data_IF_338751765916
#
_entry.id   IF_338751765916
#
_cell.length_a   1.000
_cell.length_b   1.000
_cell.length_c   1.000
_cell.angle_alpha   90.00
_cell.angle_beta   90.00
_cell.angle_gamma   90.00
#
_symmetry.space_group_name_H-M   'P 1'
#
loop_
_entity.id
_entity.type
_entity.pdbx_description
1 polymer ?
#
# COMPACT_ATOMS: atom_id res chain seq x y z
N UNK A 1 -2.31 4.84 17.76
CA UNK A 1 -2.48 3.90 17.17
C UNK A 1 -1.06 3.90 16.41
N UNK A 2 -0.59 2.66 16.28
CA UNK A 2 1.26 2.18 15.55
C UNK A 2 0.71 2.86 14.25
N UNK A 3 2.04 3.55 13.50
CA UNK A 3 2.32 3.64 12.19
C UNK A 3 2.61 1.96 11.67
N UNK A 4 1.86 1.57 10.65
CA UNK A 4 2.30 0.51 10.19
C UNK A 4 3.22 0.40 8.77
N UNK A 5 4.58 -0.01 9.30
CA UNK A 5 5.76 0.24 8.35
C UNK A 5 5.75 -0.76 7.58
N UNK A 6 6.11 -0.96 6.33
CA UNK A 6 6.23 -2.28 5.21
C UNK A 6 7.59 -2.30 3.84
N UNK A 7 8.33 -3.63 3.83
CA UNK A 7 8.88 -3.37 3.21
C UNK A 7 8.92 -4.51 1.96
N UNK A 8 9.59 -4.14 0.89
CA UNK A 8 9.22 -5.09 -0.39
C UNK A 8 10.83 -4.70 -1.18
N UNK A 9 11.21 -5.47 -0.27
CA UNK A 9 12.77 -6.22 -1.22
C UNK A 9 12.73 -7.83 -1.10
N UNK A 10 14.03 -8.53 -0.89
CA UNK A 10 14.45 -9.68 -0.89
C UNK A 10 13.72 -10.14 0.50
N UNK A 11 13.86 -11.78 0.48
CA UNK A 11 13.43 -12.40 1.62
C UNK A 11 14.10 -12.37 2.68
N UNK A 12 15.47 -11.97 2.65
CA UNK A 12 16.46 -11.35 3.89
C UNK A 12 15.79 -9.93 4.43
N UNK A 13 15.76 -8.96 3.68
CA UNK A 13 15.61 -7.81 4.09
C UNK A 13 14.22 -7.82 5.11
N UNK A 14 13.02 -8.84 4.05
CA UNK A 14 11.63 -8.75 4.89
C UNK A 14 12.32 -9.50 5.82
N UNK A 15 12.59 -10.47 6.43
CA UNK A 15 13.43 -11.46 7.76
C UNK A 15 14.04 -10.89 8.59
N UNK A 16 14.81 -9.91 8.06
CA UNK A 16 15.36 -8.44 9.22
C UNK A 16 13.70 -7.48 9.81
N UNK A 17 13.75 -7.03 9.14
CA UNK A 17 13.02 -6.16 9.37
C UNK A 17 11.98 -6.72 10.00
N UNK A 18 11.01 -7.53 10.22
CA UNK A 18 10.08 -8.64 10.99
C UNK A 18 10.39 -8.65 12.02
N UNK A 19 11.64 -8.81 12.22
CA UNK A 19 12.29 -8.38 13.67
C UNK A 19 12.15 -7.57 14.52
N UNK A 20 11.92 -5.64 13.76
CA UNK A 20 11.96 -4.88 13.99
C UNK A 20 10.26 -4.32 13.96
N UNK A 21 9.64 -5.29 14.31
CA UNK A 21 7.89 -4.33 14.12
C UNK A 21 7.37 -4.20 12.73
N UNK A 22 7.85 -4.66 11.47
CA UNK A 22 7.65 -4.15 10.35
C UNK A 22 6.95 -5.07 9.65
N UNK A 23 6.42 -5.25 8.53
CA UNK A 23 5.27 -5.94 7.85
C UNK A 23 5.67 -6.86 6.30
N UNK A 24 5.50 -8.05 6.03
CA UNK A 24 5.92 -7.86 4.51
C UNK A 24 5.29 -7.26 3.52
N UNK A 25 6.13 -6.62 2.46
CA UNK A 25 5.20 -6.42 1.21
C UNK A 25 5.71 -6.93 -0.12
N UNK A 26 5.19 -6.85 -0.97
CA UNK A 26 5.28 -7.38 -2.59
C UNK A 26 4.87 -6.51 -3.64
N UNK A 27 4.84 -6.01 -4.94
CA UNK A 27 4.38 -5.91 -6.01
C UNK A 27 4.26 -7.07 -6.16
N UNK A 28 2.21 -7.31 -6.54
CA UNK A 28 1.59 -8.07 -7.19
C UNK A 28 2.17 -9.02 -8.36
N UNK A 29 3.40 -8.28 -9.25
CA UNK A 29 3.94 -9.50 -10.16
C UNK A 29 5.53 -9.79 -9.47
N UNK A 30 5.77 -9.68 -8.57
CA UNK A 30 6.63 -10.65 -7.85
C UNK A 30 6.30 -11.04 -6.22
N UNK A 31 6.05 -12.02 -5.89
CA UNK A 31 5.55 -12.99 -4.70
C UNK A 31 6.86 -13.49 -4.69
N UNK A 32 7.91 -13.75 -5.23
CA UNK A 32 9.12 -15.21 -4.68
C UNK A 32 9.21 -14.71 -3.20
N UNK A 33 9.49 -13.46 -2.66
CA UNK A 33 10.41 -13.38 -1.81
C UNK A 33 9.56 -12.83 -0.56
N UNK A 34 8.17 -13.30 -0.50
CA UNK A 34 7.06 -13.18 0.54
C UNK A 34 6.22 -14.63 0.66
N UNK A 35 6.66 -15.73 -0.34
CA UNK A 35 5.84 -17.08 -0.17
C UNK A 35 6.03 -17.49 1.42
N UNK A 36 7.36 -17.54 2.00
CA UNK A 36 7.31 -17.89 3.90
C UNK A 36 7.03 -17.08 4.42
N UNK A 37 6.27 -15.71 4.64
CA UNK A 37 6.13 -14.95 5.46
C UNK A 37 4.54 -15.05 5.34
N UNK A 38 3.97 -14.91 6.50
CA UNK A 38 2.73 -14.76 6.94
C UNK A 38 2.07 -13.63 6.30
N UNK A 39 1.21 -13.30 5.33
CA UNK A 39 0.84 -12.02 4.77
C UNK A 39 -0.82 -12.05 4.62
N UNK A 40 -1.37 -12.45 4.82
CA UNK A 40 -2.64 -12.49 5.47
C UNK A 40 -2.91 -11.62 6.55
N UNK A 41 -3.87 -10.52 6.25
CA UNK A 41 -4.22 -9.53 7.18
C UNK A 41 -3.26 -8.05 7.59
N UNK A 42 -2.15 -8.93 7.08
CA UNK A 42 -0.66 -8.31 7.76
C UNK A 42 0.32 -7.77 6.56
N UNK A 43 0.33 -7.60 5.08
CA UNK A 43 1.05 -7.49 4.15
C UNK A 43 0.48 -6.39 3.36
N UNK A 44 1.21 -5.65 2.69
CA UNK A 44 1.13 -4.98 1.75
C UNK A 44 1.09 -5.41 -0.08
N UNK A 45 0.22 -5.24 -0.57
CA UNK A 45 0.44 -5.60 -1.90
C UNK A 45 0.68 -3.83 -2.76
N UNK A 46 1.90 -3.89 -3.49
CA UNK A 46 1.60 -2.75 -4.37
C UNK A 46 1.80 -3.35 -5.87
N UNK A 47 1.58 -2.13 -6.39
CA UNK A 47 1.67 -2.07 -8.16
C UNK A 47 2.33 -2.24 -9.05
N UNK A 48 2.76 -2.49 -10.13
CA UNK A 48 3.36 -2.86 -11.41
C UNK A 48 2.87 -1.10 -12.42
N UNK A 49 3.44 -0.13 -11.29
CA UNK A 49 2.89 1.37 -12.34
C UNK A 49 3.17 1.36 -13.51
N UNK A 50 4.13 1.08 -13.88
CA UNK A 50 4.34 0.95 -15.34
C UNK A 50 3.75 0.14 -16.42
N UNK A 51 3.78 -1.13 -15.78
CA UNK A 51 2.71 -2.23 -16.73
C UNK A 51 1.70 -2.90 -16.10
N UNK A 52 0.91 -1.65 -15.64
CA UNK A 52 -0.55 -2.03 -14.27
C UNK A 52 -1.28 -3.27 -15.33
N UNK A 53 -1.86 -4.22 -14.50
CA UNK A 53 -2.94 -5.41 -14.63
C UNK A 53 -3.09 -5.36 -13.65
N UNK A 54 -4.67 -4.83 -14.20
CA UNK A 54 -5.91 -5.12 -13.12
C UNK A 54 -6.62 -6.24 -12.54
N UNK A 55 -6.56 -7.03 -13.76
CA UNK A 55 -7.01 -8.48 -13.56
C UNK A 55 -6.33 -9.40 -12.63
N UNK A 56 -4.80 -9.46 -12.39
CA UNK A 56 -3.96 -9.93 -12.13
C UNK A 56 -3.48 -9.91 -10.72
N UNK A 57 -3.49 -7.94 -10.89
CA UNK A 57 -3.68 -7.56 -9.31
C UNK A 57 -4.74 -7.85 -8.57
N UNK A 58 -6.35 -8.32 -8.45
CA UNK A 58 -7.00 -8.71 -8.29
C UNK A 58 -7.17 -10.16 -7.94
N UNK A 59 -6.59 -10.99 -8.45
CA UNK A 59 -6.32 -12.24 -8.62
C UNK A 59 -5.14 -12.51 -7.45
N UNK A 60 -4.19 -11.92 -7.37
CA UNK A 60 -3.19 -11.85 -6.29
C UNK A 60 -3.80 -11.61 -5.04
N UNK A 61 -4.39 -10.19 -4.92
CA UNK A 61 -5.01 -9.73 -3.89
C UNK A 61 -6.27 -11.22 -2.99
N UNK A 62 -6.57 -11.47 -3.95
CA UNK A 62 -7.69 -12.80 -3.11
C UNK A 62 -7.01 -13.88 -2.69
N UNK A 63 -6.07 -13.96 -3.96
CA UNK A 63 -5.62 -15.45 -2.97
C UNK A 63 -4.70 -14.84 -1.70
N UNK A 64 -4.02 -13.54 -1.86
CA UNK A 64 -3.18 -13.27 -0.56
C UNK A 64 -4.05 -12.22 0.71
N UNK A 65 -5.09 -12.05 0.17
CA UNK A 65 -5.47 -10.97 1.42
C UNK A 65 -4.88 -10.15 2.51
N UNK A 66 -4.33 -9.22 1.27
CA UNK A 66 -3.50 -8.06 1.79
C UNK A 66 -4.39 -7.10 2.93
N UNK A 67 -3.56 -6.36 4.05
CA UNK A 67 -4.00 -6.00 5.02
C UNK A 67 -4.23 -4.53 4.37
N UNK A 68 -3.01 -3.68 3.45
CA UNK A 68 -3.07 -2.91 2.33
C UNK A 68 -2.83 -3.19 1.00
N UNK A 69 -3.41 -2.87 0.15
CA UNK A 69 -3.13 -2.92 -1.42
C UNK A 69 -3.78 -1.25 -2.38
N UNK A 70 -2.79 -1.00 -2.77
CA UNK A 70 -3.20 0.26 -3.52
C UNK A 70 -4.07 0.12 -4.89
N UNK A 71 -4.39 0.53 -5.40
CA UNK A 71 -5.31 1.03 -6.82
C UNK A 71 -4.74 1.82 -7.53
N UNK A 72 -5.25 1.77 -8.76
CA UNK A 72 -4.39 2.50 -9.89
C UNK A 72 -4.00 3.77 -9.22
N UNK A 73 -3.22 4.41 -10.18
CA UNK A 73 -2.92 5.89 -9.63
C UNK A 73 -3.51 6.36 -10.72
N UNK A 74 -4.16 7.59 -9.97
CA UNK A 74 -5.10 8.74 -10.88
C UNK A 74 -4.27 9.91 -11.22
N UNK A 75 -3.35 9.27 -12.34
CA UNK A 75 -2.84 10.28 -13.49
C UNK A 75 -3.36 11.26 -14.51
N UNK A 76 -5.09 11.04 -14.18
CA UNK A 76 -5.73 11.73 -15.27
C UNK A 76 -7.34 11.72 -14.49
N UNK A 77 -7.64 12.58 -13.91
CA UNK A 77 -9.22 12.63 -13.11
C UNK A 77 -10.09 12.17 -13.73
N UNK A 78 -10.23 12.40 -15.45
CA UNK A 78 -11.48 11.58 -15.86
C UNK A 78 -11.60 9.86 -16.28
N UNK A 79 -10.79 9.52 -15.72
CA UNK A 79 -10.83 7.93 -15.21
C UNK A 79 -11.02 7.30 -13.96
N UNK A 80 -10.97 8.75 -12.75
CA UNK A 80 -11.76 8.20 -11.53
C UNK A 80 -12.66 7.85 -11.31
N UNK A 81 -13.70 7.13 -12.08
CA UNK A 81 -14.76 6.44 -11.50
C UNK A 81 -14.52 4.69 -11.77
N UNK A 82 -13.50 4.83 -13.03
CA UNK A 82 -12.87 3.83 -13.73
C UNK A 82 -12.04 3.36 -12.33
N UNK A 83 -11.05 4.07 -11.85
CA UNK A 83 -10.33 3.52 -10.71
C UNK A 83 -10.90 3.07 -9.57
N UNK A 84 -12.25 4.47 -9.26
CA UNK A 84 -13.08 3.66 -7.77
C UNK A 84 -13.32 2.68 -7.94
N UNK A 85 -13.94 1.61 -9.47
CA UNK A 85 -14.69 0.68 -9.44
C UNK A 85 -13.71 -0.07 -9.39
N UNK A 86 -12.53 -0.18 -9.93
CA UNK A 86 -11.34 -1.08 -9.40
C UNK A 86 -11.15 -0.94 -8.12
N UNK A 87 -10.81 -0.33 -7.07
CA UNK A 87 -10.76 0.09 -5.95
C UNK A 87 -11.37 -0.44 -4.94
N UNK A 88 -13.25 -0.51 -5.27
CA UNK A 88 -13.84 -1.29 -4.79
C UNK A 88 -14.19 -2.63 -4.97
N UNK A 89 -13.51 -3.08 -6.26
CA UNK A 89 -13.57 -4.44 -6.18
C UNK A 89 -12.56 -5.34 -5.37
N UNK A 90 -11.22 -4.27 -4.95
CA UNK A 90 -9.73 -4.53 -4.09
C UNK A 90 -10.26 -4.77 -2.70
N UNK A 91 -11.43 -3.70 -2.71
CA UNK A 91 -11.88 -4.36 -1.59
C UNK A 91 -12.17 -5.23 -0.65
N UNK A 92 -13.18 -6.08 -1.36
CA UNK A 92 -13.32 -7.68 -1.30
C UNK A 92 -12.21 -8.38 -0.64
N UNK A 93 -11.13 -7.75 -0.93
CA UNK A 93 -10.16 -8.71 -0.95
C UNK A 93 -8.99 -8.25 -0.06
N UNK A 94 -8.97 -7.37 0.85
CA UNK A 94 -8.02 -6.55 1.28
C UNK A 94 -8.47 -5.73 2.79
N UNK A 95 -8.36 -5.43 3.45
CA UNK A 95 -8.99 -4.91 4.45
C UNK A 95 -8.83 -3.51 4.55
N UNK A 96 -7.75 -2.56 3.92
CA UNK A 96 -7.72 -1.57 3.01
C UNK A 96 -7.46 -1.56 1.72
N UNK A 97 -7.93 -0.68 1.13
CA UNK A 97 -7.52 0.11 -0.47
C UNK A 97 -6.76 1.74 -0.37
N UNK A 98 -6.23 1.83 -0.73
CA UNK A 98 -5.64 3.02 -1.20
C UNK A 98 -5.68 3.51 -2.11
N UNK A 99 -6.01 5.21 -2.33
CA UNK A 99 -5.69 5.54 -4.04
C UNK A 99 -4.99 6.70 -3.87
N UNK A 100 -4.22 6.54 -4.99
CA UNK A 100 -3.20 7.58 -5.63
C UNK A 100 -3.37 8.68 -6.20
N UNK A 101 -3.53 9.49 -5.57
CA UNK A 101 -4.26 10.97 -6.25
C UNK A 101 -2.64 11.67 -6.99
N UNK A 102 -2.92 11.70 -8.61
CA UNK A 102 -1.87 12.24 -9.22
C UNK A 102 -2.19 13.55 -9.92
N UNK A 103 -3.33 13.48 -10.63
CA UNK A 103 -3.66 14.69 -11.85
C UNK A 103 -3.84 15.90 -10.49
N UNK A 104 -3.30 17.41 -10.56
CA UNK A 104 -3.24 18.27 -10.15
C UNK A 104 -4.46 18.84 -10.31
N UNK A 105 -5.42 18.57 -10.68
CA UNK A 105 -6.91 18.72 -10.80
C UNK A 105 -7.84 18.23 -9.54
N UNK A 106 -7.13 17.65 -8.91
CA UNK A 106 -7.69 17.10 -7.49
C UNK A 106 -7.22 17.47 -6.61
N UNK A 107 -6.68 18.73 -6.72
CA UNK A 107 -6.31 19.71 -5.34
C UNK A 107 -7.59 20.17 -4.58
N UNK A 108 -7.80 20.62 -3.65
CA UNK A 108 -8.43 20.61 -3.04
C UNK A 108 -10.33 19.77 -2.79
N UNK A 109 -9.98 18.84 -3.77
CA UNK A 109 -11.66 18.28 -3.89
C UNK A 109 -11.20 16.33 -3.76
N UNK A 110 -10.07 16.11 -3.08
CA UNK A 110 -9.95 14.68 -2.56
C UNK A 110 -11.20 14.09 -2.00
N UNK A 111 -11.61 14.73 -0.49
CA UNK A 111 -12.76 14.26 -0.16
C UNK A 111 -14.04 14.26 -0.64
N UNK A 112 -14.41 15.35 -1.51
CA UNK A 112 -15.25 15.46 -2.47
C UNK A 112 -15.40 14.60 -3.50
N UNK A 113 -14.26 13.77 -3.97
CA UNK A 113 -14.10 13.21 -5.19
C UNK A 113 -14.19 11.70 -4.82
N UNK A 114 -13.35 11.05 -3.79
CA UNK A 114 -12.59 9.89 -3.27
C UNK A 114 -13.90 9.83 -2.47
N UNK A 115 -14.19 8.22 -2.24
CA UNK A 115 -15.43 7.89 -0.68
C UNK A 115 -14.22 8.14 0.15
N UNK A 116 -14.99 8.03 1.17
CA UNK A 116 -14.41 7.70 2.41
C UNK A 116 -13.53 6.68 3.17
N UNK A 117 -14.32 5.78 2.38
CA UNK A 117 -13.54 4.07 2.98
C UNK A 117 -12.56 3.81 2.37
N UNK A 118 -11.90 4.46 1.34
CA UNK A 118 -10.79 4.86 0.88
C UNK A 118 -9.92 5.42 1.72
N UNK A 119 -8.71 4.73 2.13
CA UNK A 119 -7.34 5.65 1.86
C UNK A 119 -6.69 6.24 1.33
N UNK A 120 -5.93 6.87 1.44
CA UNK A 120 -4.90 7.81 0.42
C UNK A 120 -3.79 8.09 0.49
N UNK A 121 -3.13 7.86 -0.77
CA UNK A 121 -1.74 7.63 -1.23
C UNK A 121 -0.85 8.11 -1.07
N UNK A 122 -0.27 8.82 -0.56
CA UNK A 122 1.04 10.16 -1.16
C UNK A 122 2.20 9.49 -1.43
N UNK A 123 2.20 9.97 -2.92
CA UNK A 123 3.80 9.62 -3.47
C UNK A 123 5.17 10.72 -3.50
N UNK A 124 5.67 10.07 -2.38
CA UNK A 124 6.36 10.88 -1.77
C UNK A 124 7.56 11.23 -3.28
N UNK A 125 7.65 12.48 -3.14
CA UNK A 125 8.68 12.75 -4.31
C UNK A 125 10.15 12.51 -4.33
N UNK A 126 10.46 11.48 -5.63
CA UNK A 126 11.28 11.05 -5.64
C UNK A 126 11.88 11.92 -7.47
N UNK A 127 13.56 11.48 -7.56
CA UNK A 127 13.45 11.96 -9.42
C UNK A 127 13.25 11.35 -10.30
N UNK A 128 11.97 10.18 -10.18
CA UNK A 128 11.83 9.28 -10.93
C UNK A 128 10.15 9.25 -11.15
N UNK A 129 9.88 10.52 -9.95
CA UNK A 129 8.39 10.72 -9.63
C UNK A 129 7.35 11.12 -8.53
N UNK A 130 6.56 10.97 -8.32
CA UNK A 130 5.99 11.70 -7.14
C UNK A 130 4.16 12.50 -7.59
N UNK A 131 3.54 12.58 -6.28
CA UNK A 131 2.26 13.37 -6.59
C UNK A 131 2.65 14.89 -6.96
N UNK A 132 2.02 15.32 -7.82
CA UNK A 132 1.56 16.69 -8.06
C UNK A 132 0.30 17.55 -7.37
N UNK A 133 -0.09 16.85 -6.72
CA UNK A 133 -1.66 17.16 -5.47
C UNK A 133 -0.60 17.77 -4.43
N UNK A 134 -0.96 18.57 -3.80
CA UNK A 134 -0.30 19.34 -2.76
C UNK A 134 -0.81 18.78 -1.45
N UNK A 135 0.01 18.83 -0.13
CA UNK A 135 -0.22 18.02 1.03
C UNK A 135 -1.52 18.42 1.62
N UNK A 136 -1.38 19.73 1.46
CA UNK A 136 -2.95 20.10 2.35
C UNK A 136 -4.56 19.62 1.51
N UNK A 137 -4.12 19.02 0.49
CA UNK A 137 -5.30 18.38 -0.15
C UNK A 137 -5.91 17.08 0.60
N UNK A 138 -4.85 16.68 1.44
CA UNK A 138 -4.65 15.01 2.10
C UNK A 138 -5.15 15.37 3.36
N UNK A 139 -6.75 15.20 3.80
CA UNK A 139 -8.00 15.32 4.73
C UNK A 139 -7.89 13.80 6.05
N UNK A 140 -7.78 12.99 5.12
CA UNK A 140 -7.47 11.61 5.83
C UNK A 140 -6.34 10.92 5.57
N UNK A 141 -6.75 9.99 6.41
CA UNK A 141 -5.32 8.81 7.08
C UNK A 141 -4.21 8.44 5.66
N UNK A 142 -3.30 8.71 5.50
CA UNK A 142 -2.37 8.15 4.41
C UNK A 142 -1.42 7.44 4.24
N UNK A 143 -1.27 6.40 2.91
CA UNK A 143 0.25 5.79 2.90
C UNK A 143 1.13 6.44 2.27
N UNK A 144 2.29 6.79 2.64
CA UNK A 144 3.62 7.06 2.53
C UNK A 144 3.96 6.57 1.21
N UNK A 145 3.92 6.08 -0.01
CA UNK A 145 4.28 5.61 -1.22
C UNK A 145 6.17 5.89 -1.38
N UNK A 146 6.71 5.12 -0.97
CA UNK A 146 8.23 4.93 -1.50
C UNK A 146 9.01 5.98 -1.26
N UNK A 147 10.14 6.63 -1.56
CA UNK A 147 10.89 7.56 -1.48
C UNK A 147 12.12 6.99 -0.37
N UNK A 148 12.53 8.53 0.03
CA UNK A 148 13.55 8.58 0.90
C UNK A 148 12.91 8.64 2.75
N UNK A 149 13.71 7.78 3.46
CA UNK A 149 13.14 8.00 4.63
C UNK A 149 13.30 9.04 5.53
N UNK A 150 14.08 9.96 5.06
CA UNK A 150 14.07 11.74 5.52
C UNK A 150 13.12 12.45 5.48
N UNK A 151 12.68 11.96 4.00
CA UNK A 151 11.62 12.91 3.29
C UNK A 151 10.09 12.47 3.36
N UNK A 152 9.73 11.26 3.97
CA UNK A 152 8.59 10.65 4.04
C UNK A 152 8.80 11.16 5.89
N UNK A 153 9.36 10.93 6.66
CA UNK A 153 9.73 11.58 7.50
C UNK A 153 8.74 13.52 7.73
N UNK A 154 10.11 13.96 7.11
CA UNK A 154 8.78 15.65 6.98
C UNK A 154 7.65 15.29 6.93
N UNK A 155 7.14 14.36 5.81
CA UNK A 155 5.49 14.34 5.37
C UNK A 155 5.21 14.14 6.42
N UNK A 156 5.50 12.90 7.53
CA UNK A 156 4.66 13.14 8.69
C UNK A 156 4.34 14.04 9.52
N UNK A 157 4.71 15.06 9.55
CA UNK A 157 4.88 15.83 10.14
C UNK A 157 3.58 17.10 10.09
N UNK A 158 3.07 16.79 8.68
CA UNK A 158 2.12 17.65 8.07
C UNK A 158 0.72 16.26 7.98
N UNK A 159 1.00 15.07 7.34
CA UNK A 159 0.20 14.28 6.70
C UNK A 159 -0.44 13.40 7.82
N UNK A 160 -1.29 12.78 8.04
CA UNK A 160 -1.81 12.15 9.18
C UNK A 160 -1.14 10.65 8.66
N UNK A 161 -0.66 9.99 8.66
CA UNK A 161 0.20 9.01 8.24
C UNK A 161 -0.23 7.89 8.96
N UNK A 162 -0.88 6.69 8.28
CA UNK A 162 -1.63 5.39 8.43
C UNK A 162 -0.56 4.33 8.61
N UNK A 163 0.33 4.51 7.49
CA UNK A 163 1.41 3.44 6.87
C UNK A 163 2.15 4.31 6.26
N UNK A 164 3.96 3.50 5.91
CA UNK A 164 4.75 3.83 4.94
C UNK A 164 4.84 2.64 4.33
N UNK A 165 5.71 2.83 3.36
CA UNK A 165 6.51 1.52 2.27
C UNK A 165 8.02 2.13 2.25
N UNK A 166 9.33 2.00 2.73
CA UNK A 166 10.61 2.35 2.25
C UNK A 166 11.54 1.34 1.66
N UNK A 167 11.84 1.10 0.42
CA UNK A 167 12.68 0.18 0.07
C UNK A 167 14.22 0.77 -0.19
N UNK A 168 14.10 2.01 -0.36
CA UNK A 168 15.22 3.20 -0.34
C UNK A 168 16.50 2.21 0.49
N UNK A 169 16.72 2.12 1.82
CA UNK A 169 17.34 1.88 2.75
C UNK A 169 17.89 0.64 2.27
N UNK A 170 17.03 -0.44 1.71
CA UNK A 170 17.64 -1.99 0.81
C UNK A 170 18.47 -1.54 -0.08
N UNK A 171 18.28 -0.41 -0.81
CA UNK A 171 19.15 -0.47 -1.87
C UNK A 171 21.01 0.41 -1.59
N UNK A 172 20.61 1.33 -0.82
CA UNK A 172 21.67 1.76 -0.04
C UNK A 172 22.34 0.73 0.32
N UNK A 173 21.72 0.21 1.41
CA UNK A 173 22.71 -1.02 1.71
C UNK A 173 23.32 -2.14 0.79
N UNK A 174 23.38 -2.31 -0.34
CA UNK A 174 23.73 -2.98 -1.64
C UNK A 174 25.16 -2.16 -1.47
N UNK A 175 25.68 -0.70 -1.02
CA UNK A 175 26.49 -0.15 -1.09
C UNK A 175 27.57 0.34 -0.02
N UNK A 176 26.90 -0.83 1.21
CA UNK A 176 27.70 -0.36 2.16
C UNK A 176 26.75 0.97 3.10
N UNK A 177 26.31 1.68 2.39
CA UNK A 177 25.54 2.40 3.80
C UNK A 177 24.07 2.49 4.19
N UNK A 178 23.99 3.01 4.98
CA UNK A 178 22.78 2.80 6.14
C UNK A 178 22.17 4.26 6.50
N UNK A 179 21.00 4.23 6.42
CA UNK A 179 19.92 5.34 7.21
C UNK A 179 20.72 5.88 8.32
N UNK A 180 21.56 6.68 9.14
CA UNK A 180 21.35 7.17 10.11
C UNK A 180 20.57 7.78 11.19
N UNK A 181 19.80 8.15 10.56
CA UNK A 181 17.95 9.00 11.23
C UNK A 181 18.05 10.09 10.47
N UNK A 182 19.01 10.96 9.31
CA UNK A 182 18.62 12.18 8.74
C UNK A 182 19.54 11.77 7.08
N UNK A 183 20.72 10.86 6.96
CA UNK A 183 21.26 10.64 5.87
C UNK A 183 21.59 9.16 5.58
N UNK A 184 21.82 8.68 4.07
CA UNK A 184 22.89 7.62 4.31
C UNK A 184 23.98 8.27 4.32
N UNK A 185 25.28 7.31 4.93
CA UNK A 185 26.20 7.16 5.48
C UNK A 185 27.04 5.55 5.48
N UNK A 186 28.07 5.60 5.04
CA UNK A 186 29.16 4.24 5.05
C UNK A 186 28.92 3.86 6.69
N UNK A 187 28.52 2.35 6.72
CA UNK A 187 28.47 1.86 8.06
C UNK A 187 29.61 1.39 8.58
N UNK A 188 30.02 1.74 9.50
CA UNK A 188 31.12 1.43 9.96
C UNK A 188 31.82 0.39 10.09
N UNK A 189 31.18 -0.64 10.24
CA UNK A 189 31.48 -2.15 10.03
C UNK A 189 31.38 -2.58 8.65
N UNK A 190 30.78 -2.16 7.80
CA UNK A 190 29.98 -2.55 6.73
C UNK A 190 28.88 -3.61 6.33
N UNK A 191 28.46 -4.13 5.74
CA UNK A 191 27.94 -5.21 5.75
C UNK A 191 26.66 -5.15 5.28
N UNK A 192 25.87 -5.95 4.38
CA UNK A 192 24.54 -5.78 3.77
C UNK A 192 23.39 -5.87 5.09
N UNK A 193 23.60 -6.57 5.63
CA UNK A 193 22.70 -7.20 6.91
C UNK A 193 22.85 -6.07 8.39
N UNK A 194 23.94 -5.54 8.43
CA UNK A 194 24.49 -4.50 9.97
C UNK A 194 23.43 -3.36 8.83
N UNK A 195 24.00 -2.73 7.52
CA UNK A 195 23.41 -1.78 7.56
C UNK A 195 21.83 -1.39 7.07
N UNK A 196 21.22 -2.64 6.31
CA UNK A 196 19.77 -2.52 7.16
C UNK A 196 19.19 -2.53 8.08
N UNK A 197 19.91 -3.40 9.54
CA UNK A 197 19.65 -3.46 11.05
C UNK A 197 19.89 -1.75 11.30
N UNK A 198 21.00 -0.89 10.94
CA UNK A 198 20.75 0.25 11.87
C UNK A 198 20.17 1.20 10.97
N UNK A 199 19.65 0.98 9.53
CA UNK A 199 19.03 1.57 9.01
C UNK A 199 17.43 1.66 9.82
N UNK A 200 16.93 0.18 9.98
CA UNK A 200 15.57 0.16 10.52
C UNK A 200 15.24 0.38 12.23
N UNK A 201 16.67 0.65 12.93
CA UNK A 201 16.83 1.03 14.06
C UNK A 201 16.15 2.68 14.00
N UNK A 202 17.27 3.10 12.87
CA UNK A 202 17.49 4.58 12.55
C UNK A 202 15.46 5.16 12.22
N UNK A 203 15.10 4.49 11.42
CA UNK A 203 13.89 4.54 11.03
C UNK A 203 12.45 4.60 11.97
N UNK A 204 12.73 3.50 12.63
CA UNK A 204 11.48 3.58 13.98
C UNK A 204 11.22 4.17 14.83
N UNK A 205 12.29 4.73 15.21
CA UNK A 205 11.87 5.96 16.45
C UNK A 205 11.21 7.38 16.33
N UNK A 206 11.45 7.65 15.03
CA UNK A 206 11.05 8.59 14.45
C UNK A 206 9.94 8.98 13.56
N UNK A 207 8.79 8.56 13.64
CA UNK A 207 7.28 8.87 12.98
C UNK A 207 6.59 9.14 14.21
N UNK A 208 5.92 10.33 13.74
CA UNK A 208 4.95 10.95 14.92
C UNK A 208 3.66 9.79 14.91
N UNK A 209 3.05 9.68 16.75
CA UNK A 209 2.28 9.10 16.57
C UNK A 209 0.98 9.76 16.38
N UNK A 210 0.16 9.23 15.23
CA UNK A 210 -1.46 10.19 14.89
C UNK A 210 -2.72 9.24 15.29
N UNK A 211 -3.29 9.58 16.58
CA UNK A 211 -4.36 8.55 17.23
C UNK A 211 -5.37 9.31 16.22
N UNK A 212 -5.73 7.87 15.70
CA UNK A 212 -7.99 8.19 15.60
C UNK A 212 -8.22 7.34 13.95
N UNK A 213 -8.46 6.30 13.98
CA UNK A 213 -9.92 5.63 13.22
C UNK A 213 -10.57 5.13 13.84
N UNK A 214 -11.91 4.86 14.21
CA UNK A 214 -12.74 4.23 14.17
C UNK A 214 -12.34 3.10 13.22
N UNK A 215 -13.12 1.86 13.71
CA UNK A 215 -13.36 1.13 12.56
C UNK A 215 -14.23 1.06 11.82
N UNK A 216 -13.76 1.33 10.58
CA UNK A 216 -15.05 1.27 9.09
C UNK A 216 -15.49 -0.09 9.86
N UNK A 217 -17.19 0.24 9.31
CA UNK A 217 -18.02 -0.68 9.79
C UNK A 217 -18.10 -1.83 8.48
N UNK A 218 -17.78 -2.79 8.64
CA UNK A 218 -17.49 -3.76 7.37
C UNK A 218 -19.41 -3.81 6.70
N UNK A 219 -19.24 -3.44 5.77
CA UNK A 219 -20.32 -3.73 4.60
C UNK A 219 -20.17 -4.90 3.89
N UNK A 220 -21.90 -5.07 3.72
CA UNK A 220 -22.62 -6.62 3.39
C UNK A 220 -21.78 -6.12 1.75
N UNK A 221 -21.76 -7.39 1.39
CA UNK A 221 -20.77 -7.66 0.09
C UNK A 221 -22.03 -7.03 -1.15
N UNK A 222 -21.83 -6.44 -2.37
CA UNK A 222 -21.89 -5.77 -2.98
C UNK A 222 -21.47 -6.56 -4.36
N UNK A 223 -22.82 -7.49 -4.41
CA UNK A 223 -22.26 -8.91 -6.31
C UNK A 223 -22.13 -8.11 -7.26
N UNK A 224 -20.86 -7.88 -7.79
CA UNK A 224 -20.11 -6.74 -8.67
C UNK A 224 -20.80 -7.69 -10.15
N UNK A 225 -22.52 -7.77 -10.67
CA UNK A 225 -23.03 -8.26 -11.66
C UNK A 225 -22.80 -7.66 -12.95
N UNK A 226 -21.34 -6.83 -12.93
CA UNK A 226 -21.16 -6.09 -14.12
C UNK A 226 -19.91 -5.86 -14.97
N UNK A 227 -19.14 -7.08 -14.71
CA UNK A 227 -17.93 -7.70 -15.35
C UNK A 227 -17.91 -8.90 -16.18
N UNK A 228 -18.45 -8.83 -17.38
CA UNK A 228 -18.93 -9.84 -18.34
C UNK A 228 -17.74 -9.65 -19.26
N UNK A 229 -17.60 -11.09 -20.44
CA UNK A 229 -18.39 -11.86 -19.85
C UNK A 229 -17.75 -13.64 -20.66
N UNK A 230 -18.22 -15.13 -20.08
CA UNK A 230 -18.13 -15.92 -19.22
C UNK A 230 -16.94 -17.03 -19.52
N UNK A 231 -16.90 -17.89 -19.05
CA UNK A 231 -16.33 -19.41 -18.98
C UNK A 231 -16.04 -20.02 -17.92
N UNK A 232 -16.91 -21.13 -16.93
CA UNK A 232 -17.06 -22.19 -18.09
C UNK A 232 -18.61 -23.19 -17.05
N UNK A 233 -19.18 -22.98 -17.36
CA UNK A 233 -20.22 -24.08 -17.22
C UNK A 233 -19.77 -25.26 -17.30
N UNK A 234 -19.89 -25.83 -16.08
CA UNK A 234 -20.20 -27.62 -15.61
C UNK A 234 -19.72 -27.77 -14.78
N UNK A 235 -20.82 -28.35 -13.85
CA UNK A 235 -22.19 -29.04 -13.78
C UNK A 235 -22.26 -29.35 -12.18
N UNK A 236 -23.82 -29.88 -12.41
CA UNK A 236 -24.42 -30.61 -10.53
C UNK A 236 -24.27 -30.32 -9.53
N UNK A 237 -24.71 -29.44 -8.95
CA UNK A 237 -26.05 -30.68 -7.77
C UNK A 237 -27.32 -29.20 -6.96
N UNK A 238 -28.38 -29.74 -7.33
CA UNK A 238 -29.85 -29.46 -6.73
C UNK A 238 -30.14 -28.14 -6.11
N UNK A 239 -31.18 -28.17 -5.98
CA UNK A 239 -31.64 -26.46 -5.13
C UNK A 239 -32.30 -26.88 -3.54
N UNK A 240 -31.72 -26.34 -3.03
CA UNK A 240 -33.32 -26.08 -1.71
C UNK A 240 -32.44 -24.48 -0.96
N UNK A 241 -33.02 -23.33 -1.12
CA UNK A 241 -34.02 -22.37 -0.43
C UNK A 241 -35.10 -21.58 -0.84
N UNK A 242 -35.60 -21.19 -0.66
CA UNK A 242 -36.22 -20.30 -0.63
C UNK A 242 -35.79 -19.15 0.35
N UNK A 243 -35.86 -18.17 0.19
CA UNK A 243 -36.34 -16.98 1.08
C UNK A 243 -36.88 -15.67 0.37
N UNK A 244 -38.16 -15.69 0.18
CA UNK A 244 -38.99 -14.16 -0.02
C UNK A 244 -38.34 -13.11 1.26
N UNK A 245 -37.75 -11.79 0.39
CA UNK A 245 -38.17 -10.66 1.15
C UNK A 245 -38.88 -9.75 0.29
N UNK A 246 -40.12 -8.92 0.55
CA UNK A 246 -40.85 -7.88 -0.10
C UNK A 246 -39.85 -6.47 -0.07
#
# INVERSE_FOLDING_TARGET
MEILKFVAHSKKAIGIALKYGWHPAARYTNMRDVKTFKFNSIGFLDIDWKNYNFKRHVEIAAKLKPKLTIARDVECIFHLDEIIKEAECLLNYSDHVAIVPKDPKLNGRLNELIPSEFLLAYSVPTKYGGTKVTVESFDRPVHLLGGRPDVQRRLADTLKVFSIDCNRFTFDAKFGDYFDGDTFRPHPDGGYENCLKASIKNINPRFPIWISLKPLQAWTFFDCNHCGPPCLKQSDFSPLLLCLCC
#
